data_IF_006174676686
#
_entry.id   IF_006174676686
#
_cell.length_a   1.000
_cell.length_b   1.000
_cell.length_c   1.000
_cell.angle_alpha   90.00
_cell.angle_beta   90.00
_cell.angle_gamma   90.00
#
_symmetry.space_group_name_H-M   'P 1'
#
loop_
_entity.id
_entity.type
_entity.pdbx_description
1 polymer ?
#
# COMPACT_ATOMS: atom_id res chain seq x y z
N UNK A 1 -5.87 17.19 12.50
CA UNK A 1 -4.40 17.70 12.25
C UNK A 1 -3.32 16.54 12.54
N UNK A 2 -3.31 15.64 13.64
CA UNK A 2 -2.60 14.87 13.80
C UNK A 2 -2.13 13.44 13.12
N UNK A 3 -3.97 13.01 13.00
CA UNK A 3 -4.07 12.20 12.65
C UNK A 3 -3.56 11.82 10.70
N UNK A 4 -4.20 12.97 10.46
CA UNK A 4 -4.43 13.28 8.65
C UNK A 4 -2.99 13.37 8.56
N UNK A 5 -2.18 13.39 9.25
CA UNK A 5 -0.62 13.09 8.35
C UNK A 5 -0.28 11.90 8.55
N UNK A 6 -0.86 10.95 9.16
CA UNK A 6 -0.38 9.69 9.52
C UNK A 6 -1.02 8.57 7.82
N UNK A 7 0.40 7.94 7.47
CA UNK A 7 0.27 7.37 6.39
C UNK A 7 -0.29 8.27 4.54
N UNK A 8 0.27 9.23 4.35
CA UNK A 8 0.01 9.85 3.32
C UNK A 8 0.45 9.25 2.24
N UNK A 9 0.17 8.02 1.61
CA UNK A 9 0.26 7.16 0.84
C UNK A 9 -0.29 7.19 -0.51
N UNK A 10 -1.18 7.63 -0.78
CA UNK A 10 -1.97 8.65 -2.47
C UNK A 10 -1.30 9.64 -2.41
N UNK A 11 -0.82 10.89 -1.61
CA UNK A 11 -0.59 12.07 -1.33
C UNK A 11 1.05 11.53 -1.97
N UNK A 12 1.95 10.69 -1.73
CA UNK A 12 3.38 10.38 -2.02
C UNK A 12 3.02 9.88 -3.47
N UNK A 13 1.99 8.75 -3.75
CA UNK A 13 2.16 8.30 -5.05
C UNK A 13 1.80 9.40 -5.98
N UNK A 14 0.98 10.44 -6.19
CA UNK A 14 1.01 11.84 -6.39
C UNK A 14 1.70 12.36 -6.70
N UNK A 15 2.99 12.55 -5.81
CA UNK A 15 3.85 13.65 -6.10
C UNK A 15 5.06 12.57 -7.02
N UNK A 16 4.77 11.29 -7.79
CA UNK A 16 5.80 10.56 -8.06
C UNK A 16 6.22 9.42 -7.29
N UNK A 17 6.66 9.95 -6.42
CA UNK A 17 7.50 8.97 -5.42
C UNK A 17 7.20 7.54 -5.30
N UNK A 18 8.48 6.78 -5.65
CA UNK A 18 7.93 4.97 -5.89
C UNK A 18 8.05 4.86 -4.04
N UNK A 19 6.62 3.50 -4.02
CA UNK A 19 5.98 3.20 -3.64
C UNK A 19 6.65 1.52 -3.37
N UNK A 20 6.69 1.15 -1.76
CA UNK A 20 6.86 -0.08 -2.04
C UNK A 20 6.09 -0.29 -0.44
N UNK A 21 5.26 -1.56 -0.49
CA UNK A 21 4.67 -1.64 0.78
C UNK A 21 5.52 -3.28 1.75
N UNK A 22 5.15 -3.44 3.07
CA UNK A 22 5.33 -4.34 3.48
C UNK A 22 4.34 -4.38 4.71
N UNK A 23 4.30 -5.35 5.69
CA UNK A 23 4.02 -5.45 6.61
C UNK A 23 4.02 -5.59 8.27
N UNK A 24 5.49 -5.14 8.14
CA UNK A 24 5.91 -5.36 9.52
C UNK A 24 6.11 -6.47 10.22
N UNK A 25 5.75 -7.58 9.87
CA UNK A 25 5.33 -9.03 10.28
C UNK A 25 6.13 -9.17 11.59
N UNK A 26 6.30 -9.40 12.33
CA UNK A 26 4.62 -10.36 12.94
C UNK A 26 4.11 -9.21 14.20
N UNK A 27 4.35 -7.73 13.33
CA UNK A 27 3.66 -6.62 14.23
C UNK A 27 1.80 -6.58 13.15
N UNK A 28 2.19 -6.79 12.37
CA UNK A 28 0.43 -6.51 11.60
C UNK A 28 0.48 -7.64 10.67
N UNK A 29 -0.37 -8.26 9.67
CA UNK A 29 -0.31 -9.56 9.01
C UNK A 29 0.54 -9.63 7.79
N UNK A 30 0.82 -10.98 7.90
CA UNK A 30 1.66 -11.51 6.80
C UNK A 30 0.85 -11.75 5.55
N UNK A 31 -0.06 -11.90 5.82
CA UNK A 31 -0.91 -11.79 3.90
C UNK A 31 -0.96 -10.65 3.16
N UNK A 32 -0.15 -10.37 2.13
CA UNK A 32 -0.58 -8.91 1.27
C UNK A 32 -1.31 -9.04 1.38
N UNK A 33 -2.98 -9.70 0.82
CA UNK A 33 -4.42 -9.15 0.65
C UNK A 33 -4.55 -8.28 1.58
N UNK A 34 -4.50 -8.39 3.01
CA UNK A 34 -5.29 -7.67 3.90
C UNK A 34 -4.61 -6.50 4.13
N UNK A 35 -3.09 -6.17 4.05
CA UNK A 35 -2.48 -5.12 3.70
C UNK A 35 -3.48 -4.39 2.07
N UNK A 36 -3.23 -5.34 1.13
CA UNK A 36 -4.08 -4.42 -0.21
C UNK A 36 -5.56 -3.66 0.03
N UNK A 37 -6.05 -4.89 1.44
CA UNK A 37 -7.98 -4.67 1.93
C UNK A 37 -7.26 -3.12 2.07
N UNK A 38 -6.61 -2.73 3.54
CA UNK A 38 -6.41 -1.93 4.14
C UNK A 38 -5.67 -0.33 3.20
N UNK A 39 -5.40 -0.70 2.41
CA UNK A 39 -4.69 0.05 0.95
C UNK A 39 -5.63 0.52 0.10
N UNK A 40 -6.69 0.02 -0.26
CA UNK A 40 -7.90 0.33 -1.02
C UNK A 40 -9.08 0.48 -0.21
N UNK A 41 -9.02 0.28 0.76
CA UNK A 41 -10.55 1.02 1.86
C UNK A 41 -10.15 2.09 2.95
N UNK A 42 -8.94 1.75 3.55
CA UNK A 42 -8.35 2.57 4.61
C UNK A 42 -9.16 2.06 5.84
N UNK A 43 -9.93 1.06 5.94
CA UNK A 43 -10.49 0.62 7.15
C UNK A 43 -10.14 -0.41 7.64
N UNK A 44 -10.67 -0.92 8.90
CA UNK A 44 -10.02 -2.26 9.73
C UNK A 44 -10.45 -3.68 8.99
N UNK A 45 -9.93 -4.72 9.06
CA UNK A 45 -10.71 -6.21 8.90
C UNK A 45 -12.58 -6.01 8.71
N UNK A 46 -12.99 -5.64 9.95
CA UNK A 46 -14.48 -5.19 10.50
C UNK A 46 -15.00 -3.90 9.35
N UNK A 47 -14.29 -3.20 8.94
CA UNK A 47 -14.97 -2.14 7.93
C UNK A 47 -14.79 -1.24 8.72
N UNK A 48 -14.10 -0.69 9.83
CA UNK A 48 -14.27 0.38 10.25
C UNK A 48 -12.79 1.46 10.33
N UNK A 49 -13.26 2.84 10.35
CA UNK A 49 -14.20 3.31 10.05
C UNK A 49 -15.19 3.37 8.89
N UNK A 50 -16.71 3.51 8.65
CA UNK A 50 -17.57 3.54 7.31
C UNK A 50 -16.66 4.39 6.41
N UNK A 51 -16.05 4.11 5.59
CA UNK A 51 -15.68 5.68 4.50
C UNK A 51 -14.46 5.09 4.74
N UNK A 52 -13.47 4.85 5.66
CA UNK A 52 -11.87 4.48 5.59
C UNK A 52 -11.51 5.88 6.51
N UNK A 53 -9.97 5.89 7.01
CA UNK A 53 -9.69 6.64 7.69
C UNK A 53 -8.94 7.41 6.67
N UNK A 54 -9.27 8.84 7.11
CA UNK A 54 -8.80 9.92 5.75
C UNK A 54 -9.52 8.74 4.35
N UNK A 55 -10.50 9.23 3.75
CA UNK A 55 -10.77 8.50 2.35
C UNK A 55 -9.83 9.24 1.31
N UNK A 56 -9.51 10.57 1.94
CA UNK A 56 -8.21 11.18 1.31
C UNK A 56 -6.93 9.98 0.74
N UNK A 57 -6.67 9.44 1.24
CA UNK A 57 -5.62 8.46 0.83
C UNK A 57 -5.67 7.14 1.14
N UNK A 58 -6.79 6.89 0.23
CA UNK A 58 -7.27 5.29 -0.49
C UNK A 58 -6.96 5.35 -1.83
N UNK A 59 -6.00 4.40 -2.27
CA UNK A 59 -4.95 3.71 -3.29
C UNK A 59 -6.19 3.00 -4.15
N UNK A 60 -6.09 3.35 -5.74
CA UNK A 60 -6.44 2.05 -6.78
C UNK A 60 -5.96 0.86 -6.47
N UNK A 61 -6.08 -0.21 -6.60
CA UNK A 61 -6.24 -1.80 -6.52
C UNK A 61 -4.98 -1.59 -6.96
N UNK A 62 -4.47 -1.41 -8.31
CA UNK A 62 -3.76 -1.49 -9.28
C UNK A 62 -2.20 -1.05 -8.83
N UNK A 63 -2.35 0.41 -8.16
CA UNK A 63 -1.43 0.77 -7.24
C UNK A 63 -0.72 -0.02 -6.01
N UNK A 64 -2.40 -0.38 -5.50
CA UNK A 64 -1.68 -1.33 -3.81
C UNK A 64 -1.07 -2.63 -4.36
N UNK A 65 -1.65 -3.35 -5.59
CA UNK A 65 -0.63 -4.55 -6.08
C UNK A 65 0.68 -3.90 -6.47
N UNK A 66 0.54 -3.10 -7.15
CA UNK A 66 2.21 -2.28 -7.45
C UNK A 66 2.84 -2.00 -6.62
N UNK A 67 2.69 -1.88 -5.40
CA UNK A 67 3.60 -1.16 -4.28
C UNK A 67 3.80 -2.59 -3.18
N UNK A 68 3.17 -3.92 -3.71
CA UNK A 68 3.44 -5.03 -2.50
C UNK A 68 4.29 -5.64 -4.23
N UNK A 69 4.19 -5.81 -5.27
CA UNK A 69 5.22 -6.29 -6.22
C UNK A 69 6.40 -5.51 -6.71
N UNK A 70 6.12 -5.05 -8.05
CA UNK A 70 6.94 -3.85 -8.62
C UNK A 70 7.73 -2.98 -7.76
N UNK A 71 6.72 -2.48 -6.41
CA UNK A 71 7.56 -1.68 -5.86
C UNK A 71 8.54 -2.18 -4.65
N UNK A 72 8.39 -3.28 -4.41
CA UNK A 72 9.24 -3.82 -3.43
C UNK A 72 10.40 -4.71 -4.22
N UNK A 73 10.17 -4.84 -5.01
CA UNK A 73 11.07 -5.46 -6.40
C UNK A 73 12.36 -4.34 -6.23
N UNK A 74 12.01 -2.21 -6.82
CA UNK A 74 12.13 -1.18 -6.91
C UNK A 74 12.92 -0.98 -5.29
N UNK A 75 12.26 -1.20 -4.32
CA UNK A 75 12.79 -1.05 -3.06
C UNK A 75 14.18 -1.87 -2.76
N UNK A 76 14.29 -3.34 -3.18
CA UNK A 76 15.12 -4.12 -3.24
C UNK A 76 16.42 -3.77 -4.35
N UNK A 77 16.08 -2.80 -5.34
CA UNK A 77 17.43 -3.14 -6.21
C UNK A 77 17.37 -4.49 -6.99
N UNK A 78 16.31 -4.89 -7.14
CA UNK A 78 16.14 -6.35 -7.84
C UNK A 78 14.90 -6.53 -9.04
N UNK A 79 14.71 -5.22 -9.68
CA UNK A 79 13.78 -5.39 -10.67
C UNK A 79 13.91 -5.88 -12.03
N UNK A 80 15.17 -6.29 -12.13
CA UNK A 80 15.49 -7.23 -13.41
C UNK A 80 15.54 -8.94 -12.93
N UNK A 81 14.78 -9.34 -11.67
CA UNK A 81 14.98 -10.27 -10.75
C UNK A 81 13.16 -10.92 -10.73
N UNK A 82 12.59 -10.38 -10.41
CA UNK A 82 10.96 -10.06 -9.78
C UNK A 82 10.44 -8.58 -9.76
N UNK A 83 9.25 -8.84 -10.09
CA UNK A 83 7.78 -7.71 -9.08
C UNK A 83 7.03 -7.11 -10.28
N UNK A 84 7.75 -7.97 -11.72
CA UNK A 84 6.93 -8.17 -12.87
C UNK A 84 6.90 -9.16 -13.58
N UNK A 85 5.27 -9.44 -14.50
CA UNK A 85 5.32 -10.52 -15.45
C UNK A 85 5.15 -10.05 -16.76
N UNK A 86 6.37 -10.29 -17.37
CA UNK A 86 6.53 -9.62 -18.73
C UNK A 86 6.99 -10.17 -19.65
N UNK A 87 7.36 -10.18 -21.10
CA UNK A 87 8.21 -11.31 -21.53
C UNK A 87 9.17 -10.81 -21.82
#
# INVERSE_FOLDING_TARGET
ERADRQYPIKSLDTSGAPLGFGSDWPVSSGAPLDGIAVAVSRSTPDGEPAGGWTPHEILSLERALSAYTAGVAKQAFAEGNWGYLQP
#
